data_IF_392386239751
#
_entry.id   IF_392386239751
#
_cell.length_a   1.000
_cell.length_b   1.000
_cell.length_c   1.000
_cell.angle_alpha   90.00
_cell.angle_beta   90.00
_cell.angle_gamma   90.00
#
_symmetry.space_group_name_H-M   'P 1'
#
loop_
_entity.id
_entity.type
_entity.pdbx_description
1 polymer ?
#
# COMPACT_ATOMS: atom_id res chain seq x y z
N UNK A 1 -1.92 -22.84 22.64
CA UNK A 1 -0.85 -22.26 21.54
C UNK A 1 -1.47 -23.69 20.49
N UNK A 2 -1.70 -24.48 20.19
CA UNK A 2 -2.59 -25.09 19.10
C UNK A 2 -3.80 -24.43 18.42
N UNK A 3 -4.22 -23.81 19.25
CA UNK A 3 -5.54 -23.22 18.85
C UNK A 3 -5.13 -22.09 18.06
N UNK A 4 -3.84 -21.17 18.86
CA UNK A 4 -3.79 -20.34 17.70
C UNK A 4 -2.52 -20.47 16.47
N UNK A 5 -1.48 -21.31 16.46
CA UNK A 5 -0.83 -21.93 15.40
C UNK A 5 -1.84 -22.94 14.20
N UNK A 6 -3.17 -23.11 15.07
CA UNK A 6 -3.89 -23.60 13.80
C UNK A 6 -4.79 -22.15 13.17
N UNK A 7 -4.89 -21.39 13.85
CA UNK A 7 -5.58 -19.73 13.41
C UNK A 7 -4.66 -19.24 12.52
N UNK A 8 -3.01 -19.16 12.73
CA UNK A 8 -2.74 -18.30 11.55
C UNK A 8 -1.72 -19.35 10.25
N UNK A 9 -2.14 -20.57 10.50
CA UNK A 9 -1.58 -22.01 9.80
C UNK A 9 -1.35 -21.64 8.47
N UNK A 10 -2.66 -21.50 7.59
CA UNK A 10 -3.09 -21.10 6.57
C UNK A 10 -2.13 -20.00 5.72
N UNK A 11 -2.43 -18.55 6.72
CA UNK A 11 -1.93 -17.74 6.53
C UNK A 11 -0.37 -17.58 6.74
N UNK A 12 0.14 -17.97 7.26
CA UNK A 12 1.72 -17.86 7.74
C UNK A 12 2.38 -19.12 6.64
N UNK A 13 1.62 -20.67 6.36
CA UNK A 13 1.99 -20.89 4.92
C UNK A 13 2.15 -19.93 4.37
N UNK A 14 1.16 -19.55 3.77
CA UNK A 14 1.04 -18.17 2.26
C UNK A 14 1.96 -17.61 1.89
N UNK A 15 2.58 -16.71 3.64
CA UNK A 15 3.70 -15.86 3.67
C UNK A 15 4.98 -16.23 3.43
N UNK A 16 4.91 -17.74 3.93
CA UNK A 16 6.57 -18.42 3.62
C UNK A 16 6.77 -18.57 2.50
N UNK A 17 5.55 -19.23 1.56
CA UNK A 17 5.06 -19.69 0.51
C UNK A 17 5.76 -18.03 -0.67
N UNK A 18 5.39 -16.91 -0.11
CA UNK A 18 5.39 -15.83 -1.00
C UNK A 18 7.10 -15.13 -0.44
N UNK A 19 7.44 -15.46 0.53
CA UNK A 19 9.26 -15.57 1.07
C UNK A 19 9.88 -15.92 0.42
N UNK A 20 9.72 -17.77 0.14
CA UNK A 20 10.50 -18.22 -0.55
C UNK A 20 10.78 -17.81 -2.24
N UNK A 21 9.81 -16.78 -3.03
CA UNK A 21 9.59 -16.34 -4.05
C UNK A 21 10.31 -15.42 -4.25
N UNK A 22 11.20 -14.66 -2.98
CA UNK A 22 11.54 -13.06 -3.05
C UNK A 22 13.24 -13.35 -3.99
N UNK A 23 13.64 -12.32 -4.57
CA UNK A 23 14.80 -12.31 -5.06
C UNK A 23 16.27 -12.74 -4.67
N UNK A 24 16.79 -13.48 -4.35
CA UNK A 24 17.96 -13.49 -4.24
C UNK A 24 19.49 -13.16 -3.96
N UNK A 25 20.23 -13.36 -2.91
CA UNK A 25 21.40 -12.18 -3.63
C UNK A 25 22.14 -12.66 -4.78
N UNK A 26 21.91 -13.75 -5.36
CA UNK A 26 22.55 -14.19 -7.03
C UNK A 26 21.31 -13.07 -7.95
N UNK A 27 19.67 -13.45 -7.96
CA UNK A 27 19.12 -12.74 -8.72
C UNK A 27 19.56 -11.09 -8.78
N UNK A 28 20.18 -10.78 -8.03
CA UNK A 28 20.27 -8.77 -7.48
C UNK A 28 21.51 -8.75 -8.16
N UNK A 29 22.60 -9.83 -8.16
CA UNK A 29 23.94 -10.07 -8.99
C UNK A 29 23.79 -9.65 -10.24
N UNK A 30 22.88 -10.41 -10.99
CA UNK A 30 22.28 -10.72 -12.14
C UNK A 30 21.49 -9.50 -12.87
N UNK A 31 20.57 -8.31 -12.14
CA UNK A 31 19.89 -7.49 -12.37
C UNK A 31 20.85 -6.26 -12.33
N UNK A 32 21.78 -6.26 -11.45
CA UNK A 32 22.88 -5.24 -11.55
C UNK A 32 23.43 -4.78 -12.70
N UNK A 33 24.12 -6.05 -13.34
CA UNK A 33 25.28 -6.15 -14.54
C UNK A 33 24.27 -6.34 -15.77
N UNK A 34 22.97 -5.78 -15.63
CA UNK A 34 22.07 -5.33 -16.87
C UNK A 34 22.51 -4.53 -17.45
N UNK A 35 22.87 -4.30 -18.70
CA UNK A 35 22.97 -3.19 -19.81
C UNK A 35 21.90 -2.36 -19.41
N UNK A 36 20.64 -2.51 -19.90
CA UNK A 36 19.33 -1.86 -19.84
C UNK A 36 18.04 -2.46 -19.29
N UNK A 37 17.22 -2.00 -19.59
CA UNK A 37 15.76 -1.99 -19.03
C UNK A 37 15.37 -3.41 -19.53
N UNK A 38 15.63 -4.13 -20.70
CA UNK A 38 15.17 -4.68 -21.48
C UNK A 38 16.28 -6.08 -20.86
N UNK A 39 17.52 -5.83 -20.85
CA UNK A 39 18.18 -7.13 -20.17
C UNK A 39 17.51 -7.21 -18.93
N UNK A 40 17.47 -6.40 -18.15
CA UNK A 40 16.67 -6.80 -16.21
C UNK A 40 15.48 -7.11 -16.52
N UNK A 41 14.64 -7.06 -17.95
CA UNK A 41 13.45 -7.60 -17.47
C UNK A 41 13.01 -8.85 -18.45
N UNK A 42 14.06 -9.36 -19.11
CA UNK A 42 14.25 -10.52 -19.84
C UNK A 42 14.87 -11.12 -18.43
N UNK A 43 15.76 -10.89 -17.51
CA UNK A 43 16.68 -11.88 -16.02
C UNK A 43 15.49 -11.67 -15.30
N UNK A 44 14.85 -10.72 -15.23
CA UNK A 44 13.68 -10.93 -14.03
C UNK A 44 12.36 -11.62 -14.78
N UNK A 45 12.28 -11.88 -15.99
CA UNK A 45 11.21 -12.97 -16.88
C UNK A 45 11.32 -14.31 -16.15
N UNK A 46 13.19 -14.58 -15.61
CA UNK A 46 13.46 -16.24 -15.74
C UNK A 46 12.95 -16.14 -13.80
N UNK A 47 13.14 -15.11 -13.15
CA UNK A 47 12.61 -15.76 -12.00
C UNK A 47 11.00 -15.77 -11.51
N UNK A 48 10.57 -15.70 -10.29
CA UNK A 48 9.10 -15.62 -9.78
C UNK A 48 8.69 -14.62 -10.29
N UNK A 49 9.21 -13.69 -10.69
CA UNK A 49 8.49 -12.39 -11.29
C UNK A 49 8.02 -12.59 -12.76
N UNK A 50 8.29 -13.58 -13.49
CA UNK A 50 8.01 -14.18 -14.72
C UNK A 50 6.67 -13.87 -15.03
N UNK A 51 5.71 -13.05 -14.55
CA UNK A 51 4.60 -12.49 -15.48
C UNK A 51 4.74 -10.61 -15.60
N UNK A 52 5.96 -10.58 -15.25
CA UNK A 52 5.83 -9.33 -15.89
C UNK A 52 6.46 -9.30 -17.39
N UNK A 53 5.47 -8.55 -18.24
CA UNK A 53 6.56 -9.20 -20.21
C UNK A 53 7.57 -7.80 -20.30
N UNK A 54 8.51 -8.46 -21.05
CA UNK A 54 9.98 -7.58 -21.27
C UNK A 54 9.74 -6.25 -22.00
N UNK A 55 8.27 -6.10 -22.67
CA UNK A 55 8.10 -5.76 -23.85
C UNK A 55 7.25 -4.42 -23.38
N UNK A 56 7.39 -4.25 -21.71
CA UNK A 56 6.17 -3.14 -21.17
C UNK A 56 7.11 -2.14 -20.95
N UNK A 57 6.64 -0.81 -21.29
CA UNK A 57 7.26 0.63 -20.71
C UNK A 57 7.67 0.37 -18.93
N UNK A 58 8.43 1.07 -18.32
CA UNK A 58 8.73 0.65 -16.82
C UNK A 58 7.82 1.11 -16.32
N UNK A 59 6.39 2.12 -16.47
CA UNK A 59 5.41 2.51 -15.62
C UNK A 59 4.38 1.44 -15.68
N UNK A 60 4.22 0.17 -16.82
CA UNK A 60 3.50 -0.34 -17.42
C UNK A 60 4.27 -1.61 -15.75
N UNK A 61 5.30 -1.78 -16.20
CA UNK A 61 6.61 -2.96 -15.30
C UNK A 61 5.85 -2.70 -13.67
N UNK A 62 6.02 -1.62 -13.24
CA UNK A 62 6.20 -1.04 -11.78
C UNK A 62 4.23 -1.02 -11.48
N UNK A 63 3.41 -0.80 -12.49
CA UNK A 63 1.73 -1.16 -12.13
C UNK A 63 1.83 -2.66 -11.87
N UNK A 64 2.15 -3.44 -12.71
CA UNK A 64 1.88 -4.67 -12.59
C UNK A 64 2.54 -5.27 -11.38
N UNK A 65 3.68 -5.29 -11.10
CA UNK A 65 4.32 -5.37 -9.63
C UNK A 65 3.97 -5.07 -8.71
N UNK A 66 2.85 -4.19 -8.34
CA UNK A 66 2.50 -3.39 -7.30
C UNK A 66 0.92 -4.10 -7.45
N UNK A 67 0.71 -4.48 -8.59
CA UNK A 67 -1.12 -5.22 -8.69
C UNK A 67 -0.65 -6.77 -8.19
N UNK A 68 0.46 -7.08 -8.33
CA UNK A 68 0.92 -8.35 -7.82
C UNK A 68 0.84 -8.24 -6.08
N UNK A 69 1.41 -7.47 -5.85
CA UNK A 69 1.97 -7.29 -4.78
C UNK A 69 -0.02 -7.13 -3.86
N UNK A 70 -0.50 -6.15 -4.36
CA UNK A 70 -1.88 -5.72 -3.43
C UNK A 70 -2.76 -6.87 -4.32
N UNK A 71 -2.74 -8.18 -4.99
CA UNK A 71 -3.12 -8.62 -5.11
C UNK A 71 -3.04 -10.18 -3.62
N UNK A 72 -1.49 -10.50 -3.63
CA UNK A 72 -0.46 -11.04 -2.21
C UNK A 72 -1.49 -10.27 -1.05
N UNK A 73 -1.38 -9.19 -0.83
CA UNK A 73 -2.66 -8.46 0.77
C UNK A 73 -3.79 -8.99 0.47
N UNK A 74 -4.78 -8.70 -0.59
CA UNK A 74 -6.40 -9.55 -0.62
C UNK A 74 -6.24 -10.80 -0.55
N UNK A 75 -5.35 -11.40 -0.68
CA UNK A 75 -5.23 -12.99 -0.61
C UNK A 75 -4.89 -12.90 1.03
N UNK A 76 -4.36 -12.80 1.43
CA UNK A 76 -3.34 -12.81 3.07
C UNK A 76 -4.52 -12.47 3.51
N UNK A 77 -4.87 -11.36 3.03
CA UNK A 77 -6.39 -10.68 4.41
C UNK A 77 -7.49 -11.85 4.70
N UNK A 78 -7.60 -12.50 3.10
CA UNK A 78 -8.87 -13.31 3.00
C UNK A 78 -8.13 -14.63 3.45
N UNK A 79 -7.21 -15.18 3.58
CA UNK A 79 -6.87 -16.12 4.29
C UNK A 79 -6.89 -15.87 6.42
N UNK A 80 -6.96 -14.85 6.45
CA UNK A 80 -7.39 -14.30 8.10
C UNK A 80 -8.73 -14.98 8.31
N UNK A 81 -9.45 -15.81 8.90
CA UNK A 81 -10.45 -15.83 9.50
C UNK A 81 -10.86 -14.97 10.78
N UNK A 82 -9.76 -14.53 11.80
CA UNK A 82 -10.63 -13.44 12.62
C UNK A 82 -10.20 -12.34 12.54
N UNK A 83 -10.84 -11.13 12.56
CA UNK A 83 -11.06 -10.13 12.71
C UNK A 83 -9.73 -9.35 12.97
N UNK A 84 -9.11 -9.36 13.74
CA UNK A 84 -7.72 -8.90 14.72
C UNK A 84 -6.44 -9.44 14.06
N UNK A 85 -6.70 -10.24 13.37
CA UNK A 85 -5.02 -10.29 12.01
C UNK A 85 -5.52 -9.70 10.56
N UNK A 86 -6.79 -10.19 10.25
CA UNK A 86 -6.96 -8.76 9.26
C UNK A 86 -6.90 -7.64 9.31
N UNK A 87 -7.49 -7.15 10.34
CA UNK A 87 -6.96 -5.43 10.66
C UNK A 87 -5.94 -5.01 10.62
N UNK A 88 -4.51 -6.20 11.42
CA UNK A 88 -3.28 -5.62 11.38
C UNK A 88 -2.78 -5.88 9.60
N UNK A 89 -3.19 -6.75 9.09
CA UNK A 89 -3.38 -6.96 7.48
C UNK A 89 -3.55 -5.57 6.88
N UNK A 90 -4.82 -5.44 7.07
CA UNK A 90 -5.69 -3.93 6.40
C UNK A 90 -4.91 -2.56 6.95
N UNK A 91 -4.60 -2.46 8.19
CA UNK A 91 -3.82 -1.27 9.04
C UNK A 91 -2.56 -1.33 8.55
N UNK A 92 -1.61 -1.97 7.70
CA UNK A 92 -0.55 -1.83 7.07
C UNK A 92 -1.02 -1.67 5.73
N UNK A 93 -1.70 -1.54 4.94
CA UNK A 93 -2.12 -1.80 3.46
C UNK A 93 -2.60 -0.27 3.77
N UNK A 94 -3.03 0.04 4.58
CA UNK A 94 -3.36 1.83 4.72
C UNK A 94 -2.35 2.87 4.10
N UNK A 95 -1.09 2.44 4.70
CA UNK A 95 0.57 3.16 4.07
C UNK A 95 -0.25 3.32 2.99
N UNK A 96 -0.52 2.27 2.01
CA UNK A 96 -0.28 3.04 0.25
C UNK A 96 -1.81 3.55 -0.43
N UNK A 97 -2.94 3.61 0.94
CA UNK A 97 -3.49 4.52 0.77
C UNK A 97 -3.35 5.96 1.25
N UNK A 98 -2.48 6.12 2.07
CA UNK A 98 -1.87 7.47 2.71
C UNK A 98 -1.07 7.70 1.29
N UNK A 99 0.08 6.88 1.02
CA UNK A 99 0.73 7.22 -0.90
C UNK A 99 -0.11 7.64 -2.06
N UNK A 100 -0.68 7.53 -1.84
CA UNK A 100 -1.74 7.79 -3.04
C UNK A 100 -2.87 8.95 -2.57
N UNK A 101 -3.23 9.24 -1.27
CA UNK A 101 -3.73 10.26 -1.38
C UNK A 101 -2.91 11.64 -1.45
N UNK A 102 -1.33 11.23 -0.79
CA UNK A 102 -0.31 12.09 -0.67
C UNK A 102 -0.40 12.82 -2.44
N UNK A 103 0.20 11.81 -3.25
CA UNK A 103 -0.36 12.03 -4.65
C UNK A 103 -1.32 13.00 -5.32
N UNK A 104 -2.86 12.82 -4.91
CA UNK A 104 -3.68 13.36 -5.07
C UNK A 104 -2.92 14.94 -4.37
N UNK A 105 -2.99 14.76 -3.37
CA UNK A 105 -3.09 16.52 -2.46
C UNK A 105 -1.87 16.87 -3.52
N UNK A 106 -0.62 16.59 -3.90
CA UNK A 106 0.72 17.32 -4.75
C UNK A 106 -0.03 17.59 -6.13
N UNK A 107 -1.26 17.23 -6.50
CA UNK A 107 -1.90 16.97 -8.05
C UNK A 107 -2.31 18.53 -7.61
N UNK A 108 -3.46 18.22 -6.77
CA UNK A 108 -4.33 19.25 -6.67
C UNK A 108 -3.23 20.82 -6.12
N UNK A 109 -2.40 20.46 -5.59
CA UNK A 109 -1.57 21.53 -5.08
C UNK A 109 -0.77 22.56 -6.53
N UNK A 110 -0.30 21.42 -7.59
CA UNK A 110 0.14 21.80 -8.74
C UNK A 110 -0.82 22.17 -9.83
N UNK A 111 -2.13 22.07 -9.77
CA UNK A 111 -3.32 22.28 -10.67
C UNK A 111 -3.01 21.21 -11.82
N UNK A 112 -2.72 20.36 -11.62
CA UNK A 112 -2.16 19.14 -12.06
C UNK A 112 -3.93 18.42 -12.23
N UNK A 113 -3.78 17.82 -13.91
CA UNK A 113 -5.32 17.15 -13.95
C UNK A 113 -5.08 15.32 -13.82
N UNK A 114 -6.42 15.20 -13.90
CA UNK A 114 -6.64 13.82 -13.51
C UNK A 114 -5.85 12.92 -14.21
N UNK A 115 -5.65 13.32 -15.41
CA UNK A 115 -5.21 12.18 -16.69
C UNK A 115 -3.58 12.21 -16.53
N UNK A 116 -2.85 13.71 -15.71
CA UNK A 116 -1.55 13.67 -15.57
C UNK A 116 -1.30 12.43 -13.69
N UNK A 117 -2.23 12.76 -12.61
CA UNK A 117 -2.20 11.80 -11.51
C UNK A 117 -2.82 10.72 -11.36
N UNK A 118 -3.51 10.20 -12.02
CA UNK A 118 -3.93 9.07 -12.26
C UNK A 118 -3.09 7.63 -12.30
N UNK A 119 -2.39 7.15 -13.49
CA UNK A 119 -1.24 6.64 -13.67
C UNK A 119 0.26 6.57 -12.50
N UNK A 120 0.00 8.31 -11.60
CA UNK A 120 1.04 7.87 -10.43
C UNK A 120 0.38 7.06 -9.36
N UNK A 121 -0.93 6.82 -9.47
CA UNK A 121 -1.31 6.03 -7.88
C UNK A 121 -1.41 4.73 -7.75
N UNK A 122 -0.65 4.08 -6.69
CA UNK A 122 -0.93 2.65 -6.92
C UNK A 122 -2.32 1.71 -6.97
N UNK A 123 -2.22 1.06 -7.69
CA UNK A 123 -3.10 0.35 -8.57
C UNK A 123 -3.61 -0.72 -6.84
N UNK A 124 -4.60 -0.05 -5.85
CA UNK A 124 -4.72 -0.41 -4.45
C UNK A 124 -6.11 -1.71 -4.66
N UNK A 125 -6.66 -2.06 -5.88
CA UNK A 125 -7.47 -3.06 -6.13
C UNK A 125 -8.43 -3.23 -4.90
N UNK A 126 -9.04 -4.45 -4.64
CA UNK A 126 -10.35 -4.71 -3.68
C UNK A 126 -10.20 -4.16 -2.36
N UNK A 127 -9.32 -4.31 -1.87
CA UNK A 127 -8.88 -4.42 -0.47
C UNK A 127 -9.01 -2.65 0.39
N UNK A 128 -8.43 -1.73 -0.83
CA UNK A 128 -9.33 -0.39 -0.53
C UNK A 128 -10.67 -0.40 -0.71
N UNK A 129 -10.80 0.22 0.42
CA UNK A 129 -13.15 0.80 0.28
C UNK A 129 -13.26 2.05 0.17
N UNK A 130 -11.60 3.18 -0.05
CA UNK A 130 -11.63 4.34 -0.24
C UNK A 130 -12.74 4.35 -1.71
N UNK A 131 -13.32 5.55 -2.16
CA UNK A 131 -13.50 5.97 -2.86
C UNK A 131 -12.99 6.53 -4.43
N UNK A 132 -12.27 6.15 -4.89
CA UNK A 132 -11.06 6.32 -5.12
C UNK A 132 -11.49 7.42 -6.45
N UNK A 133 -12.63 7.14 -7.15
CA UNK A 133 -13.06 7.69 -8.13
C UNK A 133 -13.46 9.25 -8.11
N UNK A 134 -14.28 9.22 -6.87
CA UNK A 134 -14.67 10.39 -5.97
C UNK A 134 -13.27 11.54 -5.63
N UNK A 135 -12.40 10.62 -5.20
CA UNK A 135 -10.73 11.51 -4.61
C UNK A 135 -10.38 12.00 -5.68
N UNK A 136 -10.55 11.48 -7.02
CA UNK A 136 -9.67 11.94 -7.89
C UNK A 136 -10.33 13.28 -8.54
N UNK A 137 -11.38 13.29 -8.60
CA UNK A 137 -12.03 14.37 -9.43
C UNK A 137 -12.29 15.90 -8.32
N UNK A 138 -11.63 15.52 -6.98
CA UNK A 138 -11.50 16.71 -5.77
C UNK A 138 -10.34 17.72 -6.59
N UNK A 139 -10.80 18.44 -6.76
CA UNK A 139 -9.85 19.99 -7.05
C UNK A 139 -9.27 20.69 -5.78
N UNK A 140 -9.35 20.25 -4.53
CA UNK A 140 -8.94 21.25 -3.55
C UNK A 140 -8.97 20.48 -2.53
N UNK A 141 -7.80 20.73 -1.16
CA UNK A 141 -7.74 18.89 -0.30
C UNK A 141 -8.88 19.53 0.70
N UNK A 142 -9.69 20.83 0.94
CA UNK A 142 -10.87 20.62 1.49
C UNK A 142 -12.04 19.57 1.08
N UNK A 143 -12.06 19.61 -0.59
CA UNK A 143 -12.78 18.92 -0.98
C UNK A 143 -12.45 17.15 -0.94
N UNK A 144 -11.08 17.10 -0.95
CA UNK A 144 -10.69 15.99 -0.56
C UNK A 144 -10.48 15.22 0.82
N UNK A 145 -11.01 16.04 1.58
CA UNK A 145 -10.92 15.79 3.10
C UNK A 145 -12.53 15.44 3.53
N UNK A 146 -13.73 16.53 2.92
CA UNK A 146 -14.89 15.60 2.43
C UNK A 146 -14.96 14.22 1.75
N UNK A 147 -14.46 14.38 0.91
CA UNK A 147 -14.94 12.84 0.58
C UNK A 147 -14.19 11.07 0.88
N UNK A 148 -13.40 11.76 1.80
CA UNK A 148 -12.99 11.31 3.31
C UNK A 148 -13.70 10.98 4.17
N UNK A 149 -15.01 11.15 4.20
CA UNK A 149 -15.59 10.91 4.87
C UNK A 149 -15.60 9.56 5.94
N UNK A 150 -15.87 9.20 7.28
CA UNK A 150 -15.72 8.03 7.76
C UNK A 150 -14.49 7.50 7.78
N UNK A 151 -13.87 7.92 6.77
CA UNK A 151 -12.30 7.08 6.92
C UNK A 151 -11.22 7.90 8.18
N UNK A 152 -10.07 6.91 8.30
CA UNK A 152 -9.03 7.18 9.64
C UNK A 152 -8.30 8.66 9.06
N UNK A 153 -8.67 8.86 8.09
CA UNK A 153 -7.70 10.13 7.22
C UNK A 153 -8.53 11.59 7.82
N UNK A 154 -9.51 11.20 7.99
CA UNK A 154 -10.59 13.01 8.01
C UNK A 154 -9.71 13.97 9.28
N UNK A 155 -9.80 13.25 10.75
CA UNK A 155 -9.21 14.07 11.60
C UNK A 155 -7.82 14.62 11.61
N UNK A 156 -6.90 13.53 11.41
CA UNK A 156 -5.91 13.97 10.69
C UNK A 156 -5.57 15.31 9.93
N UNK A 157 -5.62 15.04 8.98
CA UNK A 157 -6.06 15.97 7.80
C UNK A 157 -6.79 17.37 8.04
N UNK A 158 -7.97 17.30 8.67
CA UNK A 158 -8.58 18.53 9.08
C UNK A 158 -7.97 19.20 10.04
N UNK A 159 -6.73 18.61 11.10
CA UNK A 159 -6.10 19.12 12.23
C UNK A 159 -4.81 19.96 11.56
N UNK A 160 -4.53 19.21 10.47
CA UNK A 160 -2.90 20.09 9.16
C UNK A 160 -3.76 20.69 8.35
N UNK A 161 -4.82 20.50 8.39
CA UNK A 161 -5.58 21.96 7.15
C UNK A 161 -5.06 23.75 8.05
N UNK A 162 -5.10 23.35 9.30
CA UNK A 162 -4.97 24.95 10.03
C UNK A 162 -3.41 25.44 9.37
N UNK A 163 -2.44 24.29 9.57
CA UNK A 163 -0.72 24.93 9.26
C UNK A 163 -1.19 24.84 7.74
N UNK A 164 -1.91 24.36 6.71
CA UNK A 164 -1.75 23.91 5.72
C UNK A 164 -2.54 25.95 4.95
N UNK A 165 -3.51 26.28 5.59
CA UNK A 165 -4.35 27.36 5.16
C UNK A 165 -2.94 28.34 5.67
N UNK A 166 -2.03 28.37 6.75
CA UNK A 166 -1.52 29.53 7.32
C UNK A 166 -0.51 29.93 5.70
N UNK A 167 0.31 28.64 5.62
CA UNK A 167 1.71 28.20 5.17
C UNK A 167 1.57 27.89 3.71
N UNK A 168 0.69 27.50 2.90
CA UNK A 168 -0.16 26.86 1.61
C UNK A 168 1.14 25.86 1.28
N UNK A 169 1.90 25.27 2.31
CA UNK A 169 2.64 24.41 1.92
C UNK A 169 2.34 22.47 2.62
N UNK A 170 2.35 21.91 1.41
CA UNK A 170 1.75 20.02 1.37
C UNK A 170 2.53 19.66 2.73
N UNK A 171 3.44 19.55 2.57
CA UNK A 171 4.23 18.87 3.49
C UNK A 171 3.23 18.52 5.15
N UNK A 172 2.56 19.40 5.46
CA UNK A 172 1.76 19.05 6.84
C UNK A 172 1.03 18.03 6.57
N UNK A 173 0.10 17.91 5.17
CA UNK A 173 -0.80 17.50 4.97
C UNK A 173 -0.36 15.93 4.54
N UNK A 174 0.54 15.88 4.16
CA UNK A 174 1.64 14.58 4.05
C UNK A 174 1.88 13.66 5.49
N UNK A 175 2.42 14.81 6.61
CA UNK A 175 2.67 14.28 7.62
C UNK A 175 1.74 13.58 8.35
N UNK A 176 0.28 14.69 8.63
CA UNK A 176 -0.48 13.66 9.00
C UNK A 176 -1.25 12.55 8.82
N UNK A 177 -1.37 12.50 6.71
CA UNK A 177 -1.40 11.16 6.40
C UNK A 177 -0.67 9.54 6.83
N UNK A 178 0.80 10.05 6.78
CA UNK A 178 1.65 9.37 7.14
C UNK A 178 1.38 8.80 8.74
N UNK A 179 1.43 10.02 9.24
CA UNK A 179 1.09 9.56 11.14
C UNK A 179 -0.13 8.64 11.77
N UNK A 180 -1.48 9.14 10.54
CA UNK A 180 -2.48 8.31 10.39
C UNK A 180 -2.27 6.86 10.24
N UNK A 181 -2.04 6.44 9.08
CA UNK A 181 -1.44 4.99 8.82
C UNK A 181 -0.64 4.14 9.80
N UNK A 182 0.31 5.17 10.71
CA UNK A 182 1.51 4.32 11.62
C UNK A 182 0.53 4.30 12.58
N UNK A 183 -0.26 5.18 13.13
CA UNK A 183 -0.97 5.03 14.37
C UNK A 183 -2.14 4.11 14.09
N UNK A 184 -2.79 3.87 13.17
CA UNK A 184 -3.79 2.82 13.02
C UNK A 184 -2.99 1.50 13.10
N UNK A 185 -1.85 1.27 12.56
CA UNK A 185 -1.10 0.03 12.28
C UNK A 185 -0.81 -0.40 13.61
N UNK A 186 -0.12 0.82 14.76
CA UNK A 186 0.15 0.26 15.71
C UNK A 186 -0.85 0.15 17.09
N UNK A 187 -1.85 0.51 16.70
CA UNK A 187 -3.23 0.29 17.05
C UNK A 187 -3.27 -1.11 17.03
N UNK A 188 -3.71 -1.79 15.52
CA UNK A 188 -3.98 -2.71 15.05
C UNK A 188 -3.15 -3.87 15.51
N UNK A 189 -1.72 -3.61 15.81
CA UNK A 189 -0.73 -4.47 16.44
C UNK A 189 -0.92 -4.52 17.95
N UNK A 190 -1.09 -3.73 18.88
CA UNK A 190 -1.59 -3.89 19.90
C UNK A 190 -2.99 -4.24 20.51
N UNK A 191 -3.54 -4.05 19.88
CA UNK A 191 -4.81 -5.19 20.04
C UNK A 191 -4.58 -6.10 19.44
N UNK A 192 -3.67 -6.53 18.69
CA UNK A 192 -3.37 -8.15 18.58
C UNK A 192 -2.93 -9.02 20.14
N UNK A 193 -1.78 -8.01 20.53
CA UNK A 193 -1.07 -8.44 21.60
C UNK A 193 -1.88 -8.60 23.09
N UNK A 194 -3.04 -9.07 22.72
CA UNK A 194 -3.85 -9.70 23.99
C UNK A 194 -2.89 -10.90 24.14
N UNK A 195 -2.40 -11.89 25.17
CA UNK A 195 -1.78 -12.95 25.79
C UNK A 195 -1.31 -14.14 24.86
N UNK A 196 -2.42 -14.53 24.58
CA UNK A 196 -2.94 -15.37 23.54
C UNK A 196 -1.89 -15.56 22.77
N UNK A 197 -1.78 -14.42 21.31
CA UNK A 197 -1.52 -14.90 20.10
C UNK A 197 0.21 -14.85 19.58
N UNK A 198 1.02 -13.61 20.44
CA UNK A 198 2.48 -13.78 20.79
C UNK A 198 3.20 -15.07 20.91
N UNK A 199 2.37 -15.56 21.46
CA UNK A 199 3.31 -16.84 21.93
C UNK A 199 3.24 -18.33 20.57
N UNK A 200 2.09 -18.00 19.84
CA UNK A 200 2.23 -18.73 18.95
C UNK A 200 2.36 -19.03 16.97
N UNK A 201 3.50 -17.67 17.22
CA UNK A 201 4.21 -17.34 16.01
C UNK A 201 5.64 -17.39 15.87
#
# INVERSE_FOLDING_TARGET
MLLAAARYSFANARVRALRSKRLSGEDFYFLLQADDLAGLLAYLATTSYGHVRPDLPLRSVQRHLFTTLFTHYHKIAGSLRHAAGRRVILALFARFEAENLKILLRGIAAGHDHAVTAPLLYPLGPLSTLAWERLSDCTTPEELIRALEGSAFVRPLAHAMAQYQAGGAIPPLEAALDLAAFRHLAGAVAALAGRSDRKAA
#
